data_IF_769251805333
#
_entry.id   IF_769251805333
#
_cell.length_a   1.000
_cell.length_b   1.000
_cell.length_c   1.000
_cell.angle_alpha   90.00
_cell.angle_beta   90.00
_cell.angle_gamma   90.00
#
_symmetry.space_group_name_H-M   'P 1'
#
loop_
_entity.id
_entity.type
_entity.pdbx_description
1 polymer ?
#
# COMPACT_ATOMS: atom_id res chain seq x y z
N UNK A 1 6.14 -17.32 3.01
CA UNK A 1 4.67 -17.66 3.21
C UNK A 1 4.09 -16.68 1.69
N UNK A 2 3.32 -17.39 1.26
CA UNK A 2 2.66 -16.30 -0.18
C UNK A 2 1.93 -14.95 0.38
N UNK A 3 1.53 -14.72 1.24
CA UNK A 3 1.04 -13.46 1.84
C UNK A 3 1.50 -12.39 2.27
N UNK A 4 2.99 -12.72 2.21
CA UNK A 4 4.20 -11.70 2.70
C UNK A 4 5.57 -11.75 1.97
N UNK A 5 5.84 -10.61 1.49
CA UNK A 5 6.79 -10.54 0.21
C UNK A 5 7.62 -9.64 0.65
N UNK A 6 8.80 -9.75 0.90
CA UNK A 6 10.05 -9.02 0.60
C UNK A 6 11.26 -9.00 0.29
N UNK A 7 11.21 -7.83 -0.13
CA UNK A 7 12.22 -7.74 -1.29
C UNK A 7 13.34 -6.88 -0.83
N UNK A 8 14.79 -6.75 -1.87
CA UNK A 8 15.79 -6.13 -1.45
C UNK A 8 15.66 -4.74 -2.53
N UNK A 9 15.70 -3.64 -3.11
CA UNK A 9 16.01 -2.72 -3.84
C UNK A 9 16.67 -1.68 -3.78
N UNK A 10 17.39 -1.44 -4.44
CA UNK A 10 18.86 -0.62 -4.50
C UNK A 10 19.07 -0.27 -2.90
N UNK A 11 18.91 0.84 -2.29
CA UNK A 11 19.47 1.22 -1.12
C UNK A 11 18.54 1.16 -0.16
N UNK A 12 17.16 0.04 -0.18
CA UNK A 12 15.86 -0.14 0.64
C UNK A 12 14.97 -1.68 0.41
N UNK A 13 14.07 -1.72 0.98
CA UNK A 13 13.37 -3.07 1.06
C UNK A 13 11.78 -2.07 0.59
N UNK A 14 11.67 -3.40 0.02
CA UNK A 14 9.89 -3.47 -0.36
C UNK A 14 9.13 -4.65 0.10
N UNK A 15 7.99 -4.18 1.24
CA UNK A 15 7.15 -5.35 1.79
C UNK A 15 6.12 -5.32 1.37
N UNK A 16 5.55 -6.29 0.50
CA UNK A 16 3.78 -6.57 0.18
C UNK A 16 3.40 -7.69 0.86
N UNK A 17 2.08 -7.13 1.58
CA UNK A 17 1.69 -7.95 2.08
C UNK A 17 -0.41 -8.03 1.67
N UNK A 18 -0.67 -9.35 1.08
CA UNK A 18 -2.17 -9.65 0.83
C UNK A 18 -2.54 -10.59 1.46
N UNK A 19 -3.57 -10.20 1.65
CA UNK A 19 -5.10 -11.08 2.08
C UNK A 19 -5.60 -11.74 0.81
N UNK A 20 -5.47 -12.42 0.36
CA UNK A 20 -6.23 -13.05 -0.87
C UNK A 20 -7.14 -14.10 -0.43
N UNK A 21 -8.81 -13.62 -0.79
CA UNK A 21 -9.82 -14.74 -0.68
C UNK A 21 -10.43 -14.98 -1.76
N UNK A 22 -10.85 -16.34 -1.95
CA UNK A 22 -11.75 -16.90 -3.53
C UNK A 22 -12.62 -16.92 -3.14
N UNK A 23 -13.82 -16.02 -3.49
CA UNK A 23 -15.00 -16.33 -3.04
C UNK A 23 -15.58 -15.94 -4.30
N UNK A 24 -17.35 -15.93 -4.31
CA UNK A 24 -18.10 -15.35 -5.07
C UNK A 24 -18.06 -13.68 -5.21
N UNK A 25 -18.06 -13.33 -6.76
CA UNK A 25 -17.38 -12.18 -7.05
C UNK A 25 -18.97 -11.46 -6.73
N UNK A 26 -20.38 -11.75 -6.50
CA UNK A 26 -21.21 -11.11 -5.97
C UNK A 26 -21.05 -10.75 -4.26
N UNK A 27 -20.40 -11.13 -3.75
CA UNK A 27 -20.09 -10.55 -2.20
C UNK A 27 -19.27 -10.17 -1.76
N UNK A 28 -18.79 -9.76 -2.62
CA UNK A 28 -17.03 -8.76 -2.83
C UNK A 28 -17.06 -7.84 -2.56
N UNK A 29 -18.09 -7.07 -2.37
CA UNK A 29 -18.33 -5.45 -1.74
C UNK A 29 -19.30 -5.41 -0.38
N UNK A 30 -19.92 -6.51 -0.28
CA UNK A 30 -20.93 -6.35 1.16
C UNK A 30 -19.77 -6.50 2.16
N UNK A 31 -20.17 -5.41 2.93
CA UNK A 31 -18.90 -5.21 4.65
C UNK A 31 -18.99 -6.28 5.44
N UNK A 32 -19.75 -6.74 6.01
CA UNK A 32 -19.81 -7.90 6.76
C UNK A 32 -18.94 -8.96 5.88
N UNK A 33 -19.16 -9.34 5.09
CA UNK A 33 -18.15 -10.61 4.33
C UNK A 33 -16.67 -9.73 4.37
N UNK A 34 -16.50 -8.26 3.81
CA UNK A 34 -15.04 -8.37 3.59
C UNK A 34 -14.83 -8.08 5.16
N UNK A 35 -15.43 -7.95 6.16
CA UNK A 35 -14.46 -7.81 7.21
C UNK A 35 -14.55 -9.51 8.22
N UNK A 36 -15.40 -10.18 7.83
CA UNK A 36 -15.10 -11.47 7.87
C UNK A 36 -13.98 -12.49 8.04
N UNK A 37 -13.19 -11.88 7.06
CA UNK A 37 -12.03 -12.77 6.14
C UNK A 37 -10.80 -11.42 6.34
N UNK A 38 -11.14 -10.67 7.69
CA UNK A 38 -9.78 -10.01 7.90
C UNK A 38 -8.72 -10.35 8.42
N UNK A 39 -7.47 -10.71 8.01
CA UNK A 39 -6.37 -11.53 8.08
C UNK A 39 -4.89 -10.13 9.05
N UNK A 40 -4.98 -10.68 10.39
CA UNK A 40 -3.84 -9.75 11.11
C UNK A 40 -2.45 -10.41 10.67
N UNK A 41 -1.56 -9.24 10.73
CA UNK A 41 -0.28 -9.33 10.45
C UNK A 41 0.70 -8.95 11.42
N UNK A 42 1.51 -9.22 11.95
CA UNK A 42 2.43 -8.96 13.01
C UNK A 42 3.65 -9.35 12.45
N UNK A 43 4.56 -8.47 11.54
CA UNK A 43 6.16 -8.73 11.60
C UNK A 43 7.18 -7.49 12.30
N UNK A 44 8.12 -8.07 11.96
CA UNK A 44 9.36 -7.59 12.72
C UNK A 44 10.24 -7.23 11.47
N UNK A 45 11.14 -6.82 10.80
CA UNK A 45 11.97 -6.76 10.13
C UNK A 45 13.25 -6.07 10.51
N UNK A 46 14.02 -6.69 11.10
CA UNK A 46 15.38 -6.90 12.13
C UNK A 46 16.38 -6.19 11.33
N UNK A 47 17.27 -5.41 12.04
CA UNK A 47 18.22 -4.81 11.55
C UNK A 47 18.21 -3.77 10.86
N UNK A 48 17.24 -2.56 10.75
CA UNK A 48 17.11 -1.64 10.07
C UNK A 48 17.21 -0.60 11.12
N UNK A 49 18.16 0.27 11.06
CA UNK A 49 18.59 1.45 12.14
C UNK A 49 18.91 2.58 11.20
N UNK A 50 18.79 3.67 11.86
CA UNK A 50 18.80 5.25 11.61
C UNK A 50 17.67 5.62 10.97
N UNK A 51 17.75 6.75 10.06
CA UNK A 51 16.52 7.39 9.63
C UNK A 51 15.66 6.61 8.51
N UNK A 52 14.71 6.17 8.26
CA UNK A 52 14.45 5.73 6.93
C UNK A 52 12.43 6.60 6.64
N UNK A 53 12.51 6.79 5.32
CA UNK A 53 11.41 7.16 5.01
C UNK A 53 10.22 5.87 4.52
N UNK A 54 9.39 5.66 5.12
CA UNK A 54 8.25 4.22 4.63
C UNK A 54 7.12 5.07 4.29
N UNK A 55 6.91 4.40 2.80
CA UNK A 55 5.69 5.20 2.30
C UNK A 55 4.93 3.58 2.49
N UNK A 56 3.48 3.94 2.80
CA UNK A 56 2.78 2.71 2.40
C UNK A 56 1.65 3.13 1.16
N UNK A 57 1.13 2.47 0.61
CA UNK A 57 0.33 2.10 -0.70
C UNK A 57 -0.68 1.23 0.09
N UNK A 58 -1.90 1.32 0.59
CA UNK A 58 -2.84 1.06 0.39
C UNK A 58 -4.05 0.62 -0.74
N UNK A 59 -4.59 -0.57 -0.98
CA UNK A 59 -5.13 -0.60 -1.39
C UNK A 59 -6.86 -2.04 -1.53
N UNK A 60 -7.72 -1.73 -0.91
CA UNK A 60 -8.40 -2.16 -0.31
C UNK A 60 -9.78 -1.90 -1.05
N UNK A 61 -10.99 -2.51 -0.35
CA UNK A 61 -12.55 -1.73 -0.76
C UNK A 61 -12.70 -0.43 -1.01
N UNK A 62 -11.73 0.66 -0.11
CA UNK A 62 -12.21 2.18 0.11
C UNK A 62 -10.82 2.40 -0.40
N UNK A 63 -10.35 1.77 -0.70
CA UNK A 63 -8.72 2.55 -1.41
C UNK A 63 -8.59 2.15 -2.67
N UNK A 64 -9.11 2.81 -3.56
CA UNK A 64 -8.45 2.07 -5.08
C UNK A 64 -8.95 1.24 -5.67
N UNK A 65 -10.24 0.69 -4.71
CA UNK A 65 -11.42 -0.47 -5.79
C UNK A 65 -11.77 0.31 -7.09
N UNK A 66 -12.00 -0.61 -7.83
CA UNK A 66 -12.93 -0.28 -8.61
C UNK A 66 -14.02 0.00 -8.98
N UNK A 67 -14.44 -1.16 -8.35
CA UNK A 67 -16.22 -1.92 -8.36
C UNK A 67 -17.28 -0.80 -7.31
N UNK A 68 -16.58 0.04 -6.24
CA UNK A 68 -17.44 0.90 -5.37
C UNK A 68 -17.76 2.12 -6.05
N UNK A 69 -16.94 2.13 -7.40
CA UNK A 69 -16.50 3.76 -7.83
C UNK A 69 -17.95 3.29 -8.96
N UNK A 70 -18.16 2.08 -9.62
CA UNK A 70 -18.89 1.54 -10.43
C UNK A 70 -20.72 1.96 -9.57
N UNK A 71 -20.64 1.24 -8.76
CA UNK A 71 -21.70 1.28 -8.21
C UNK A 71 -23.01 2.34 -8.07
N UNK A 72 -24.01 2.43 -8.60
CA UNK A 72 -24.67 3.30 -8.65
C UNK A 72 -25.12 3.63 -10.49
N UNK A 73 -23.85 3.65 -11.07
CA UNK A 73 -23.62 3.64 -12.92
C UNK A 73 -24.37 2.96 -13.17
N UNK A 74 -25.60 3.71 -14.21
CA UNK A 74 -26.30 2.28 -15.08
C UNK A 74 -25.68 1.81 -16.11
N UNK A 75 -25.68 0.15 -15.78
CA UNK A 75 -25.70 -1.10 -16.91
C UNK A 75 -25.88 -0.75 -18.06
N UNK A 76 -26.58 -0.11 -18.70
CA UNK A 76 -26.97 0.27 -19.89
C UNK A 76 -26.22 1.35 -20.90
N UNK A 77 -26.00 2.37 -20.35
CA UNK A 77 -25.42 3.38 -21.09
C UNK A 77 -23.51 3.62 -20.55
N UNK A 78 -23.37 2.99 -19.26
CA UNK A 78 -22.02 2.98 -18.38
C UNK A 78 -21.29 4.22 -18.36
N UNK A 79 -20.22 4.59 -17.92
CA UNK A 79 -19.37 5.83 -17.56
C UNK A 79 -19.41 6.58 -18.74
N UNK A 80 -19.30 7.73 -19.34
CA UNK A 80 -19.04 8.42 -19.98
C UNK A 80 -17.35 8.82 -20.00
N UNK A 81 -16.92 9.54 -20.40
CA UNK A 81 -15.24 9.94 -21.11
C UNK A 81 -14.83 10.63 -19.60
N UNK A 82 -16.14 12.16 -19.09
CA UNK A 82 -15.55 12.27 -17.83
C UNK A 82 -15.74 11.90 -16.72
N UNK A 83 -16.53 10.86 -16.19
CA UNK A 83 -16.58 10.19 -15.60
C UNK A 83 -15.33 8.83 -15.72
N UNK A 84 -14.80 8.12 -16.83
CA UNK A 84 -13.77 7.72 -16.72
C UNK A 84 -12.65 7.99 -16.31
N UNK A 85 -12.12 9.69 -16.46
CA UNK A 85 -11.63 10.12 -16.08
C UNK A 85 -11.28 10.72 -14.29
N UNK A 86 -12.44 10.26 -14.08
CA UNK A 86 -12.70 10.84 -12.43
C UNK A 86 -12.32 9.60 -11.99
N UNK A 87 -12.89 7.84 -12.13
CA UNK A 87 -12.32 7.00 -11.76
C UNK A 87 -11.20 6.66 -11.67
N UNK A 88 -10.28 6.64 -12.72
CA UNK A 88 -8.84 6.62 -13.23
C UNK A 88 -8.59 7.66 -11.85
N UNK A 89 -8.74 8.68 -11.57
CA UNK A 89 -8.24 9.64 -10.38
C UNK A 89 -8.44 8.43 -9.23
N UNK A 90 -9.87 8.58 -8.99
CA UNK A 90 -10.16 7.85 -7.46
C UNK A 90 -9.60 6.19 -7.24
N UNK A 91 -9.80 5.55 -8.57
CA UNK A 91 -9.02 4.45 -8.25
C UNK A 91 -7.55 4.10 -8.54
N UNK A 92 -7.27 4.60 -7.39
CA UNK A 92 -5.64 4.42 -7.02
C UNK A 92 -5.15 3.84 -5.84
N UNK A 93 -4.19 3.46 -5.15
CA UNK A 93 -4.53 3.08 -3.60
C UNK A 93 -3.86 4.45 -2.96
N UNK A 94 -4.33 4.30 -1.79
CA UNK A 94 -3.79 5.61 -0.63
C UNK A 94 -2.39 5.61 -0.46
N UNK A 95 -1.96 6.66 -0.75
CA UNK A 95 -0.43 6.63 -0.51
C UNK A 95 -0.32 7.54 1.16
N UNK A 96 0.29 6.95 1.83
CA UNK A 96 0.83 7.50 3.27
C UNK A 96 2.31 7.74 3.36
N UNK A 97 3.16 8.70 3.76
CA UNK A 97 4.56 9.09 3.81
C UNK A 97 5.30 9.60 4.83
N UNK A 98 5.75 8.55 5.77
CA UNK A 98 6.17 9.50 6.82
C UNK A 98 7.82 8.65 7.27
N UNK A 99 8.47 10.05 7.84
CA UNK A 99 9.92 9.24 8.32
C UNK A 99 10.11 9.03 9.57
N UNK A 100 11.20 8.08 9.76
CA UNK A 100 10.97 7.35 11.28
C UNK A 100 12.27 7.36 11.17
N UNK A 101 12.72 6.82 12.56
CA UNK A 101 14.18 6.90 13.19
C UNK A 101 13.87 5.60 13.80
N UNK A 102 14.59 4.52 13.32
CA UNK A 102 14.61 2.84 13.59
C UNK A 102 16.07 2.78 14.40
N UNK A 103 15.71 1.92 15.47
CA UNK A 103 16.67 1.46 16.98
C UNK A 103 17.07 0.10 16.24
N UNK A 104 16.14 -0.66 16.63
CA UNK A 104 16.01 -2.03 16.24
C UNK A 104 15.26 -3.03 15.56
N UNK A 105 15.10 -2.74 14.46
CA UNK A 105 14.17 -2.69 13.10
C UNK A 105 12.87 -2.14 13.46
N UNK A 106 12.22 -3.02 12.44
CA UNK A 106 10.34 -1.90 12.19
C UNK A 106 9.28 -3.00 12.63
N UNK A 107 8.61 -3.10 13.18
CA UNK A 107 7.20 -3.65 13.83
C UNK A 107 6.28 -3.24 13.26
N UNK A 108 5.41 -4.26 13.01
CA UNK A 108 4.21 -3.73 12.12
C UNK A 108 3.31 -4.58 12.52
N UNK A 109 1.93 -3.95 13.11
CA UNK A 109 0.79 -4.53 13.19
C UNK A 109 -0.12 -4.26 12.31
N UNK A 110 -0.52 -4.79 11.52
CA UNK A 110 -1.87 -4.60 10.42
C UNK A 110 -2.56 -5.84 10.35
N UNK A 111 -4.16 -5.26 9.82
CA UNK A 111 -5.15 -6.22 10.10
C UNK A 111 -5.50 -5.71 8.49
N UNK A 112 -5.63 -6.60 7.58
CA UNK A 112 -6.31 -6.33 5.99
C UNK A 112 -7.76 -7.42 6.24
N UNK A 113 -8.71 -6.20 5.03
CA UNK A 113 -9.52 -6.75 4.84
C UNK A 113 -9.57 -7.93 3.74
N UNK A 114 -10.37 -8.54 3.42
CA UNK A 114 -10.39 -9.13 2.03
C UNK A 114 -9.95 -8.94 0.94
N UNK A 115 -8.83 -9.57 0.09
CA UNK A 115 -8.55 -9.08 -1.17
C UNK A 115 -7.67 -7.67 -1.05
N UNK A 116 -7.25 -7.22 0.09
CA UNK A 116 -6.30 -6.35 0.46
C UNK A 116 -5.15 -6.08 -0.24
N UNK A 117 -4.39 -5.24 -0.51
CA UNK A 117 -3.00 -5.10 -0.77
C UNK A 117 -2.49 -3.75 -0.24
N UNK A 118 -0.72 -4.16 0.72
CA UNK A 118 -0.49 -2.89 0.82
C UNK A 118 0.63 -3.42 0.68
N UNK A 119 1.47 -2.14 -0.09
CA UNK A 119 2.95 -2.15 0.23
C UNK A 119 3.50 -1.30 0.90
N UNK A 120 4.52 -1.51 1.84
CA UNK A 120 5.40 -0.85 2.24
C UNK A 120 6.76 -0.69 1.02
N UNK A 121 7.48 0.71 1.20
CA UNK A 121 8.89 0.88 0.74
C UNK A 121 9.48 1.44 1.68
N UNK A 122 10.79 1.01 1.77
CA UNK A 122 11.41 1.63 3.13
C UNK A 122 12.79 2.57 2.45
N UNK A 123 13.09 3.08 2.56
CA UNK A 123 14.14 4.10 1.78
C UNK A 123 15.06 4.75 3.05
N UNK A 124 16.35 4.44 3.14
CA UNK A 124 17.39 5.04 4.39
C UNK A 124 17.40 6.81 3.54
N UNK A 125 17.52 7.53 4.68
CA UNK A 125 17.44 8.57 4.66
C UNK A 125 18.93 9.02 4.60
N UNK A 126 20.25 10.12 3.98
CA UNK A 126 20.97 10.11 4.39
C UNK A 126 21.37 11.32 4.90
N UNK A 127 22.44 11.99 5.74
CA UNK A 127 22.41 12.74 6.44
C UNK A 127 22.81 13.78 5.88
N UNK A 128 22.06 14.90 6.12
CA UNK A 128 21.94 16.66 5.38
C UNK A 128 23.20 16.33 5.04
N UNK A 129 24.27 16.68 6.06
CA UNK A 129 25.89 16.97 5.23
C UNK A 129 25.97 16.37 4.31
N UNK A 130 25.68 14.54 4.09
CA UNK A 130 26.13 13.64 2.99
C UNK A 130 25.37 14.73 1.96
N UNK A 131 24.10 14.60 2.08
CA UNK A 131 23.34 15.12 1.02
C UNK A 131 23.63 16.32 0.68
N UNK A 132 23.95 17.48 1.48
CA UNK A 132 24.59 18.90 0.87
C UNK A 132 25.94 18.81 0.09
N UNK A 133 26.94 17.53 0.42
CA UNK A 133 28.26 17.24 -0.53
C UNK A 133 27.11 16.98 -1.61
N UNK A 134 26.14 15.92 -2.08
CA UNK A 134 25.82 15.69 -3.20
C UNK A 134 25.28 16.88 -4.50
N UNK A 135 24.56 17.55 -3.32
CA UNK A 135 24.12 19.11 -4.10
C UNK A 135 25.33 19.53 -4.87
N UNK A 136 26.43 19.72 -3.94
CA UNK A 136 27.42 20.54 -4.69
C UNK A 136 28.34 19.86 -5.99
N UNK A 137 27.60 18.52 -6.01
CA UNK A 137 28.72 18.34 -7.42
C UNK A 137 28.11 18.79 -8.49
N UNK A 138 28.72 18.78 -9.45
CA UNK A 138 28.78 19.03 -10.60
C UNK A 138 27.52 18.95 -11.48
N UNK A 139 26.07 19.13 -11.69
CA UNK A 139 24.91 18.94 -12.54
C UNK A 139 24.93 19.75 -13.21
#
# INVERSE_FOLDING_TARGET
>A
DKRVLLTRHRNGYQLLLRNVVVFNPLLSSEEAFIQRFRQQYHLHLKGMRGKWRIKCHLFDQHNGALYPLLEGVGSESGPDEEMWRWIAHKARPTLSVRDERLYDGWQLTESLESNALVLYEFTPLVPRETATEEIHSPW
#
